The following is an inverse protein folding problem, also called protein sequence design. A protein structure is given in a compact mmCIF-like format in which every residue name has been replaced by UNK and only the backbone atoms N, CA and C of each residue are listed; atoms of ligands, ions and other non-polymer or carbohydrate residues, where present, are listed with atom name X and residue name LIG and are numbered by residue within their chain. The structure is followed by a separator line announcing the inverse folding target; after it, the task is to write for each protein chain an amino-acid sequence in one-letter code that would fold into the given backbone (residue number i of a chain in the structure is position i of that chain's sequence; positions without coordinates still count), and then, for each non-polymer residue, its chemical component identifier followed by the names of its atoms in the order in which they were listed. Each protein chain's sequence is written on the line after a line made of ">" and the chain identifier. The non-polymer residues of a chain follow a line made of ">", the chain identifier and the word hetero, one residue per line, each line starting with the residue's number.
data_IF_617688378742
#
_entry.id   IF_617688378742
#
_cell.length_a   1.000
_cell.length_b   1.000
_cell.length_c   1.000
_cell.angle_alpha   90.00
_cell.angle_beta   90.00
_cell.angle_gamma   90.00
#
_symmetry.space_group_name_H-M   'P 1'
#
loop_
_entity.id
_entity.type
_entity.pdbx_description
1 polymer ?
#
# COMPACT_ATOMS: atom_id res chain seq x y z
N UNK A 1 -23.69 -17.41 1.11
CA UNK A 1 -22.39 -17.79 1.24
C UNK A 1 -21.79 -16.89 0.78
N UNK A 2 -21.02 -15.42 1.01
CA UNK A 2 -20.03 -14.62 0.42
C UNK A 2 -18.89 -15.30 0.57
N UNK A 3 -18.55 -15.38 -0.84
CA UNK A 3 -16.99 -15.81 -1.46
C UNK A 3 -16.13 -14.49 -1.11
N UNK A 4 -15.58 -14.64 0.03
CA UNK A 4 -14.52 -13.34 0.58
C UNK A 4 -13.30 -13.55 -1.00
N UNK A 5 -13.85 -12.58 -2.17
CA UNK A 5 -12.98 -12.41 -2.77
C UNK A 5 -11.18 -12.10 -2.18
N UNK A 6 -10.24 -13.18 -2.44
CA UNK A 6 -9.08 -13.23 -1.87
C UNK A 6 -8.37 -12.68 -3.18
N UNK A 7 -7.35 -11.32 -3.19
CA UNK A 7 -6.74 -10.64 -3.72
C UNK A 7 -5.09 -11.72 -3.71
N UNK A 8 -4.66 -11.65 -4.70
CA UNK A 8 -3.08 -12.67 -4.69
C UNK A 8 -2.56 -11.12 -5.50
N UNK A 9 -1.21 -11.07 -4.75
CA UNK A 9 0.10 -10.62 -4.86
C UNK A 9 1.42 -11.21 -5.19
N UNK A 10 1.70 -11.21 -6.46
CA UNK A 10 2.87 -12.41 -7.07
C UNK A 10 3.59 -11.20 -7.37
N UNK A 11 4.99 -12.52 -7.05
CA UNK A 11 6.49 -11.27 -7.40
C UNK A 11 6.93 -12.37 -8.95
N UNK A 12 7.29 -12.12 -9.73
CA UNK A 12 7.72 -12.85 -10.86
C UNK A 12 9.05 -11.98 -11.64
N UNK A 13 9.67 -13.08 -12.05
CA UNK A 13 10.90 -12.64 -12.70
C UNK A 13 11.05 -12.04 -14.11
N UNK A 14 11.26 -11.10 -14.05
CA UNK A 14 10.98 -10.27 -15.40
C UNK A 14 11.67 -10.51 -16.71
N UNK A 15 12.43 -11.32 -16.35
CA UNK A 15 12.71 -11.74 -17.99
C UNK A 15 11.77 -13.29 -18.39
N UNK A 16 11.62 -14.02 -17.34
CA UNK A 16 11.15 -15.46 -17.60
C UNK A 16 9.08 -15.75 -17.07
N UNK A 17 9.24 -14.48 -16.72
CA UNK A 17 7.67 -15.09 -15.63
C UNK A 17 7.33 -15.69 -14.80
N UNK A 18 8.20 -16.35 -14.43
CA UNK A 18 8.22 -17.40 -13.52
C UNK A 18 8.11 -16.56 -11.81
N UNK A 19 7.27 -17.10 -11.14
CA UNK A 19 6.63 -16.52 -9.63
C UNK A 19 8.38 -16.74 -8.83
N UNK A 20 8.81 -15.93 -8.50
CA UNK A 20 10.16 -15.39 -7.70
C UNK A 20 9.66 -15.84 -6.32
N UNK A 21 8.48 -15.94 -5.58
CA UNK A 21 8.07 -15.99 -4.30
C UNK A 21 6.31 -16.52 -4.68
N UNK A 22 6.30 -17.08 -3.41
CA UNK A 22 4.66 -17.72 -3.44
C UNK A 22 4.05 -16.69 -3.39
N UNK A 23 2.39 -16.39 -3.87
CA UNK A 23 1.88 -15.53 -3.84
C UNK A 23 1.17 -15.39 -2.32
N UNK A 24 0.93 -13.65 -2.13
CA UNK A 24 0.00 -13.65 -0.75
C UNK A 24 -1.05 -13.38 -0.93
N UNK A 25 -1.48 -13.46 0.33
CA UNK A 25 -3.07 -13.65 0.07
C UNK A 25 -3.58 -12.49 0.87
N UNK A 26 -4.19 -11.85 0.57
CA UNK A 26 -4.29 -10.17 0.65
C UNK A 26 -6.33 -10.35 1.18
N UNK A 27 -6.54 -9.40 2.20
CA UNK A 27 -7.91 -9.53 2.64
C UNK A 27 -8.64 -8.34 1.50
N UNK A 28 -7.66 -7.49 1.16
CA UNK A 28 -8.89 -6.47 0.28
C UNK A 28 -8.42 -6.75 -0.75
N UNK A 29 -9.15 -6.11 -1.34
CA UNK A 29 -8.60 -5.27 -3.27
C UNK A 29 -7.83 -4.23 -2.91
N UNK A 30 -6.23 -4.52 -3.98
CA UNK A 30 -5.59 -3.80 -4.22
C UNK A 30 -5.85 -2.59 -5.40
N UNK A 31 -5.82 -1.43 -5.09
CA UNK A 31 -5.96 -0.39 -6.29
C UNK A 31 -4.93 0.59 -6.37
N UNK A 32 -4.02 0.57 -5.57
CA UNK A 32 -3.16 1.38 -5.89
C UNK A 32 -2.08 0.98 -6.98
N UNK A 33 -1.62 1.49 -8.09
CA UNK A 33 -0.34 0.91 -8.54
C UNK A 33 1.21 0.86 -7.65
N UNK A 34 2.18 -0.19 -7.58
CA UNK A 34 2.66 -0.55 -6.89
C UNK A 34 3.79 0.28 -7.05
N UNK A 35 4.86 1.06 -6.22
CA UNK A 35 5.98 1.91 -5.98
C UNK A 35 6.96 1.13 -5.30
N UNK A 36 8.35 1.24 -6.06
CA UNK A 36 9.62 0.60 -5.38
C UNK A 36 10.26 1.69 -5.19
N UNK A 37 11.25 1.83 -3.70
CA UNK A 37 11.64 2.34 -2.85
C UNK A 37 12.41 2.03 -2.18
N UNK A 38 13.78 2.00 -1.96
CA UNK A 38 14.83 1.41 -1.00
C UNK A 38 14.49 0.08 -0.89
N UNK A 39 14.35 -0.93 -1.17
CA UNK A 39 14.36 -2.32 -1.66
C UNK A 39 13.09 -3.16 -1.24
N UNK A 40 12.08 -1.73 -1.36
CA UNK A 40 10.65 -2.91 -0.96
C UNK A 40 9.92 -2.09 -2.02
N UNK A 41 9.12 -2.85 -1.99
CA UNK A 41 7.83 -2.74 -3.27
C UNK A 41 6.44 -2.52 -2.04
N UNK A 42 6.21 -0.80 -2.55
CA UNK A 42 4.97 -0.53 -1.31
C UNK A 42 3.27 -0.74 -2.37
N UNK A 43 2.75 -1.52 -1.43
CA UNK A 43 1.17 -1.25 -2.38
C UNK A 43 0.45 -0.72 -1.19
N UNK A 44 -1.13 -0.48 -2.18
CA UNK A 44 -1.89 -0.37 -0.80
C UNK A 44 -3.47 -1.20 -0.94
N UNK A 45 -4.70 -1.12 -0.17
CA UNK A 45 -5.52 -1.53 -0.61
C UNK A 45 -6.70 -0.57 -0.58
N UNK A 46 -8.06 -0.86 -0.69
CA UNK A 46 -9.23 0.01 -0.97
C UNK A 46 -9.56 0.55 0.34
N UNK A 47 -9.46 -0.52 1.39
CA UNK A 47 -9.81 -0.35 2.85
C UNK A 47 -8.33 -0.13 3.05
N UNK A 48 -7.77 0.75 2.80
CA UNK A 48 -6.53 1.63 3.51
C UNK A 48 -5.48 1.41 3.95
N UNK A 49 -5.01 -0.25 3.92
CA UNK A 49 -4.24 -1.17 4.26
C UNK A 49 -2.88 -0.84 3.53
N UNK A 50 -2.06 -0.30 3.87
CA UNK A 50 -0.73 -0.42 2.89
C UNK A 50 0.47 -1.34 3.67
N UNK A 51 0.77 -1.92 2.41
CA UNK A 51 1.61 -3.17 2.71
C UNK A 51 3.06 -3.01 2.25
N UNK A 52 4.07 -3.65 2.28
CA UNK A 52 5.66 -3.40 2.07
C UNK A 52 6.18 -5.12 1.77
N UNK A 53 6.64 -5.07 0.51
CA UNK A 53 7.19 -5.92 0.58
C UNK A 53 8.67 -6.29 0.21
N UNK A 54 9.74 -6.43 1.04
CA UNK A 54 11.05 -6.69 0.88
C UNK A 54 11.76 -7.56 -0.43
N UNK A 55 12.07 -6.59 -1.42
CA UNK A 55 12.50 -7.27 -2.62
C UNK A 55 13.76 -8.38 -2.69
N UNK A 56 14.78 -8.68 -1.24
CA UNK A 56 15.46 -9.52 -0.91
C UNK A 56 14.78 -10.98 -0.17
N UNK A 57 13.89 -10.51 0.49
CA UNK A 57 13.03 -11.79 0.98
C UNK A 57 12.33 -12.45 0.61
N UNK A 58 11.21 -11.32 -0.27
CA UNK A 58 10.23 -11.17 -0.13
C UNK A 58 8.91 -11.47 0.66
N UNK A 59 9.41 -11.26 1.82
CA UNK A 59 8.53 -10.77 3.06
C UNK A 59 7.43 -10.09 3.02
N UNK A 60 6.58 -10.36 2.75
CA UNK A 60 5.06 -9.06 2.99
C UNK A 60 5.26 -8.55 4.76
N UNK A 61 4.76 -7.65 4.76
CA UNK A 61 4.05 -6.88 6.12
C UNK A 61 3.36 -5.65 5.86
N UNK A 62 2.45 -5.47 6.91
CA UNK A 62 1.63 -4.70 6.99
C UNK A 62 2.67 -3.70 7.61
N UNK A 63 2.72 -2.44 6.24
CA UNK A 63 3.03 -0.88 6.88
C UNK A 63 2.62 -0.03 7.73
N UNK A 64 1.31 0.34 7.12
CA UNK A 64 0.62 1.34 7.90
C UNK A 64 -0.79 0.94 7.21
N UNK A 65 -1.92 1.35 8.43
CA UNK A 65 -3.16 1.28 8.03
C UNK A 65 -3.97 2.77 8.88
N UNK A 66 -4.52 3.39 7.84
CA UNK A 66 -5.30 4.53 7.86
C UNK A 66 -6.49 4.50 8.69
N UNK A 67 -6.89 3.41 9.31
CA UNK A 67 -7.45 3.07 10.25
C UNK A 67 -8.87 2.97 10.02
N UNK A 68 -9.47 2.67 11.19
CA UNK A 68 -11.49 2.46 10.65
C UNK A 68 -12.33 3.72 10.86
N UNK A 69 -11.78 5.31 10.46
CA UNK A 69 -12.67 6.60 10.21
C UNK A 69 -13.09 6.39 8.82
N UNK A 70 -13.30 4.81 7.53
CA UNK A 70 -13.73 4.84 6.55
C UNK A 70 -12.45 5.96 5.70
N UNK A 71 -11.61 6.02 6.31
CA UNK A 71 -10.87 6.11 4.78
C UNK A 71 -9.94 5.24 3.93
N UNK A 72 -10.84 5.28 2.52
CA UNK A 72 -10.05 4.53 1.55
C UNK A 72 -8.94 5.25 0.78
N UNK A 73 -8.34 4.21 0.05
CA UNK A 73 -7.19 4.41 -0.79
C UNK A 73 -7.76 4.37 -2.41
N UNK A 74 -7.38 4.73 -2.95
CA UNK A 74 -7.87 4.93 -4.60
C UNK A 74 -6.59 5.27 -5.30
N UNK A 75 -5.79 6.12 -4.55
CA UNK A 75 -5.08 6.70 -5.50
C UNK A 75 -3.92 6.10 -6.00
N UNK A 76 -3.15 6.03 -6.81
CA UNK A 76 -2.04 5.49 -6.83
C UNK A 76 -1.04 6.51 -5.74
N UNK A 77 0.37 5.11 -5.37
CA UNK A 77 1.01 5.98 -4.54
C UNK A 77 2.17 6.49 -4.98
N UNK A 78 3.23 7.57 -4.24
CA UNK A 78 4.32 7.95 -4.97
C UNK A 78 5.40 7.84 -3.74
N UNK A 79 6.48 7.65 -4.53
CA UNK A 79 7.94 7.40 -3.56
C UNK A 79 8.90 8.61 -4.14
N UNK A 80 9.93 8.98 -2.75
CA UNK A 80 10.63 9.50 -3.34
C UNK A 80 11.88 9.62 -1.60
N UNK A 81 13.07 9.46 -1.83
CA UNK A 81 13.62 9.89 -0.64
C UNK A 81 13.40 8.78 0.38
N UNK A 82 13.34 7.21 0.29
CA UNK A 82 12.88 6.98 1.19
C UNK A 82 11.41 6.87 2.31
N UNK A 83 10.54 8.16 1.35
CA UNK A 83 9.16 8.41 1.72
C UNK A 83 8.52 7.66 0.84
N UNK A 84 6.99 7.39 1.21
CA UNK A 84 5.81 7.14 0.50
C UNK A 84 4.84 8.04 0.84
N UNK A 85 4.10 8.48 0.01
CA UNK A 85 3.37 9.05 -0.30
C UNK A 85 1.50 8.54 -0.38
N UNK A 86 0.56 9.33 0.29
CA UNK A 86 -0.58 8.55 0.28
C UNK A 86 -1.98 9.39 0.53
N UNK A 87 -2.55 9.21 -0.45
CA UNK A 87 -4.24 10.23 -0.45
C UNK A 87 -4.82 9.70 -0.16
N UNK A 88 -5.38 9.60 1.50
CA UNK A 88 -6.83 8.32 1.49
C UNK A 88 -7.70 9.35 1.44
N UNK A 89 -8.82 9.46 1.21
CA UNK A 89 -10.01 9.81 0.64
C UNK A 89 -10.88 9.41 1.94
N UNK A 90 -12.31 10.15 2.56
CA UNK A 90 -13.30 9.99 2.85
C UNK A 90 -14.51 10.67 2.70
N UNK A 91 -15.76 10.39 3.68
CA UNK A 91 -17.02 11.33 3.08
C UNK A 91 -16.77 12.61 3.95
N UNK A 92 -15.76 12.70 4.62
CA UNK A 92 -15.01 14.14 6.24
C UNK A 92 -14.65 14.98 5.56
N UNK A 93 -13.02 14.29 4.84
CA UNK A 93 -12.05 14.97 4.38
C UNK A 93 -10.91 14.08 3.72
N UNK A 94 -10.21 14.33 3.08
CA UNK A 94 -9.11 13.71 2.49
C UNK A 94 -8.00 13.80 2.99
N UNK A 95 -6.62 13.16 3.46
CA UNK A 95 -5.62 13.15 4.25
C UNK A 95 -4.47 12.48 2.95
N UNK A 96 -3.89 13.70 3.34
CA UNK A 96 -2.32 13.46 2.50
C UNK A 96 -1.13 12.72 4.03
N UNK A 97 -0.83 11.42 4.03
CA UNK A 97 0.00 11.02 4.39
C UNK A 97 1.75 11.20 3.97
N UNK A 98 2.24 11.20 4.53
CA UNK A 98 4.22 10.84 4.36
C UNK A 98 4.63 9.85 5.23
N UNK A 99 4.69 8.72 4.35
CA UNK A 99 5.40 7.92 5.45
C UNK A 99 6.50 7.62 5.69
N UNK A 100 7.87 6.93 5.95
CA UNK A 100 8.67 6.43 6.11
C UNK A 100 8.68 5.15 5.64
N UNK A 101 9.44 4.77 4.40
CA UNK A 101 8.77 3.53 3.66
C UNK A 101 9.46 2.74 4.22
N UNK A 102 10.69 2.27 4.79
CA UNK A 102 11.33 1.36 5.99
C UNK A 102 10.28 0.59 6.83
N UNK A 103 9.72 1.61 8.19
CA UNK A 103 9.04 1.94 9.21
C UNK A 103 7.95 1.94 9.11
N UNK A 104 7.14 2.62 8.00
CA UNK A 104 5.35 2.93 8.40
C UNK A 104 5.25 4.42 9.08
N UNK A 105 6.31 4.55 9.98
CA UNK A 105 5.82 5.89 10.80
C UNK A 105 5.77 6.51 10.01
N UNK A 106 5.02 7.62 10.35
CA UNK A 106 4.00 8.92 9.88
C UNK A 106 5.03 9.82 9.80
N UNK A 107 5.69 10.46 8.96
CA UNK A 107 6.40 11.76 9.27
C UNK A 107 5.33 13.01 9.32
N UNK A 108 4.36 13.51 8.55
CA UNK A 108 3.49 13.99 8.61
C UNK A 108 1.87 13.68 8.07
N UNK A 109 1.09 14.21 8.59
CA UNK A 109 -0.11 14.31 7.46
C UNK A 109 -1.31 15.76 7.71
N UNK A 110 -1.44 15.73 6.60
CA UNK A 110 -2.02 17.06 6.07
C UNK A 110 -3.87 16.45 5.67
N UNK A 111 -4.61 17.19 6.74
CA UNK A 111 -6.04 17.52 6.31
C UNK A 111 -6.21 17.88 5.24
N UNK A 112 -7.08 17.62 3.73
CA UNK A 112 -7.20 18.18 2.88
C UNK A 112 -8.82 18.65 3.00
N UNK A 113 -9.13 19.82 3.57
CA UNK A 113 -10.34 20.31 3.67
C UNK A 113 -10.60 21.39 3.29
N UNK A 114 -11.50 21.43 1.82
CA UNK A 114 -11.97 22.34 0.90
C UNK A 114 -12.76 23.78 2.08
N UNK A 115 -12.67 24.93 2.05
CA UNK A 115 -13.29 26.47 3.03
C UNK A 115 -14.98 25.88 2.26
#
# INVERSE_FOLDING_TARGET
>A
MLRVLTVRFISLDAKSGREVAGAVELESPISSSPVVVDGKVIIASQEGRVYSLDTSNHQLRLLFDVGDDGEEIYAPLCASDGVVYIHAQSSKHDTLYALNAQTGVTLWRLSLSSE
#
